data_IF_753067903946
#
_entry.id   IF_753067903946
#
_cell.length_a   1.000
_cell.length_b   1.000
_cell.length_c   1.000
_cell.angle_alpha   90.00
_cell.angle_beta   90.00
_cell.angle_gamma   90.00
#
_symmetry.space_group_name_H-M   'P 1'
#
loop_
_entity.id
_entity.type
_entity.pdbx_description
1 polymer ?
#
# COMPACT_ATOMS: atom_id res chain seq x y z
N UNK A 1 -17.18 64.36 -5.29
CA UNK A 1 -15.98 64.11 -5.35
C UNK A 1 -15.52 64.19 -4.18
N UNK A 2 -13.81 62.86 -4.14
CA UNK A 2 -13.65 62.49 -2.79
C UNK A 2 -12.33 63.23 -2.86
N UNK A 3 -12.01 63.20 -1.39
CA UNK A 3 -10.27 63.47 -1.12
C UNK A 3 -9.73 62.42 -0.77
N UNK A 4 -8.50 61.94 -1.25
CA UNK A 4 -7.90 60.57 -1.34
C UNK A 4 -7.74 60.11 0.42
N UNK A 5 -8.73 60.45 1.41
CA UNK A 5 -8.46 59.59 2.71
C UNK A 5 -9.79 59.24 3.13
N UNK A 6 -10.74 59.90 2.00
CA UNK A 6 -11.98 59.92 2.12
C UNK A 6 -12.33 58.64 0.86
N UNK A 7 -11.38 58.87 -0.27
CA UNK A 7 -11.48 57.52 -0.97
C UNK A 7 -11.12 56.38 -0.47
N UNK A 8 -9.58 56.49 0.30
CA UNK A 8 -9.30 55.14 1.14
C UNK A 8 -10.26 54.97 2.09
N UNK A 9 -10.47 55.78 2.75
CA UNK A 9 -12.06 55.27 3.48
C UNK A 9 -12.70 54.26 2.75
N UNK A 10 -13.53 54.89 1.90
CA UNK A 10 -14.53 54.11 1.31
C UNK A 10 -14.15 53.11 0.65
N UNK A 11 -13.21 52.60 0.27
CA UNK A 11 -12.78 51.50 -0.74
C UNK A 11 -12.00 50.42 0.47
N UNK A 12 -11.89 50.69 1.57
CA UNK A 12 -10.64 49.98 2.60
C UNK A 12 -8.95 49.89 1.96
N UNK A 13 -8.71 51.17 1.29
CA UNK A 13 -7.58 50.96 0.89
C UNK A 13 -6.34 51.91 1.66
N UNK A 14 -5.67 51.02 1.91
CA UNK A 14 -4.32 52.53 2.11
C UNK A 14 -4.19 53.68 1.20
N UNK A 15 -4.21 54.88 1.71
CA UNK A 15 -3.79 56.06 1.26
C UNK A 15 -2.44 55.71 0.26
N UNK A 16 -1.31 55.08 0.44
CA UNK A 16 -0.31 54.41 -0.31
C UNK A 16 -0.61 53.71 -1.36
N UNK A 17 -1.31 52.70 -1.23
CA UNK A 17 -2.26 51.73 -2.36
C UNK A 17 -2.47 53.07 -3.30
N UNK A 18 -3.42 53.92 -2.82
CA UNK A 18 -4.40 54.57 -3.80
C UNK A 18 -2.84 55.82 -5.00
N UNK A 19 -2.11 55.85 -4.01
CA UNK A 19 -1.17 56.91 -4.81
C UNK A 19 -0.86 55.82 -5.68
N UNK A 20 -0.11 54.63 -4.97
CA UNK A 20 0.61 53.91 -6.19
C UNK A 20 -0.32 53.51 -7.44
N UNK A 21 -1.43 53.31 -7.40
CA UNK A 21 -2.82 53.09 -8.09
C UNK A 21 -2.42 54.66 -9.10
N UNK A 22 -2.27 55.58 -8.46
CA UNK A 22 -2.13 56.85 -9.06
C UNK A 22 -1.14 57.05 -10.20
N UNK A 23 0.26 56.37 -9.45
CA UNK A 23 1.30 56.61 -10.45
C UNK A 23 0.88 55.37 -11.46
N UNK A 24 0.70 53.96 -11.42
CA UNK A 24 0.24 53.22 -12.53
C UNK A 24 -0.90 53.97 -13.78
N UNK A 25 -1.05 54.80 -13.33
CA UNK A 25 -2.28 55.49 -14.08
C UNK A 25 -3.69 54.55 -14.01
N UNK A 26 -4.42 54.04 -12.83
CA UNK A 26 -5.41 53.67 -13.00
C UNK A 26 -6.67 54.43 -12.78
N UNK A 27 -5.83 55.63 -11.99
CA UNK A 27 -6.61 56.79 -11.68
C UNK A 27 -5.89 58.13 -11.55
N UNK A 28 -6.40 59.51 -11.61
CA UNK A 28 -5.48 60.41 -11.81
C UNK A 28 -6.88 61.40 -11.35
N UNK A 29 -5.90 62.03 -10.20
CA UNK A 29 -6.59 62.72 -8.81
C UNK A 29 -6.58 64.45 -10.05
N UNK A 30 -7.64 65.24 -9.67
CA UNK A 30 -8.22 66.26 -10.68
C UNK A 30 -7.39 67.37 -9.52
N UNK A 31 -6.45 68.13 -9.61
CA UNK A 31 -6.05 69.34 -9.21
C UNK A 31 -7.33 70.32 -8.59
N UNK A 32 -7.35 70.57 -7.26
CA UNK A 32 -8.50 71.88 -7.28
C UNK A 32 -7.33 73.14 -7.11
N UNK A 33 -7.86 74.47 -7.02
CA UNK A 33 -7.25 75.55 -6.88
C UNK A 33 -6.60 75.97 -5.83
N UNK A 34 -6.89 75.25 -4.30
CA UNK A 34 -6.01 74.78 -3.50
C UNK A 34 -5.21 73.93 -3.13
N UNK A 35 -4.97 73.46 -4.66
CA UNK A 35 -3.51 71.99 -4.16
C UNK A 35 -3.87 71.12 -3.84
N UNK A 36 -5.47 70.69 -3.42
CA UNK A 36 -5.91 69.58 -3.09
C UNK A 36 -5.99 68.57 -4.16
N UNK A 37 -6.06 67.00 -4.31
CA UNK A 37 -6.04 66.00 -5.47
C UNK A 37 -7.73 65.96 -4.95
N UNK A 38 -8.53 65.46 -6.56
CA UNK A 38 -10.09 65.21 -5.72
C UNK A 38 -10.53 63.95 -6.66
N UNK A 39 -10.77 63.06 -6.38
CA UNK A 39 -11.65 61.90 -7.41
C UNK A 39 -12.61 62.09 -7.11
N UNK A 40 -13.53 61.20 -8.48
CA UNK A 40 -14.43 61.10 -9.31
C UNK A 40 -15.59 59.90 -8.59
N UNK A 41 -16.70 60.10 -8.71
CA UNK A 41 -17.53 58.22 -8.49
C UNK A 41 -17.29 57.49 -9.22
N UNK A 42 -16.82 57.84 -10.78
CA UNK A 42 -16.32 56.96 -11.83
C UNK A 42 -14.78 56.56 -11.35
N UNK A 43 -13.80 56.81 -10.44
CA UNK A 43 -12.75 56.44 -10.14
C UNK A 43 -13.32 55.57 -8.48
N UNK A 44 -13.95 55.71 -7.99
CA UNK A 44 -14.53 54.62 -6.90
C UNK A 44 -14.86 53.53 -7.88
N UNK A 45 -15.83 54.09 -8.63
CA UNK A 45 -16.46 52.59 -9.73
C UNK A 45 -15.53 51.63 -10.43
N UNK A 46 -14.23 52.30 -10.47
CA UNK A 46 -13.64 51.61 -11.06
C UNK A 46 -12.37 50.80 -10.26
N UNK A 47 -12.14 51.54 -9.18
CA UNK A 47 -11.26 50.80 -7.97
C UNK A 47 -11.85 49.73 -7.73
N UNK A 48 -13.43 49.80 -7.37
CA UNK A 48 -14.18 48.80 -6.74
C UNK A 48 -14.18 47.29 -7.82
N UNK A 49 -13.69 47.78 -9.14
CA UNK A 49 -14.29 46.87 -10.65
C UNK A 49 -12.59 46.17 -10.21
N UNK A 50 -11.35 47.17 -10.21
CA UNK A 50 -10.08 46.79 -9.80
C UNK A 50 -10.37 45.40 -8.45
N UNK A 51 -10.52 45.93 -7.65
CA UNK A 51 -10.97 44.96 -6.45
C UNK A 51 -11.24 43.80 -7.03
N UNK A 52 -12.68 44.08 -7.74
CA UNK A 52 -13.24 42.30 -7.75
C UNK A 52 -12.09 41.95 -8.91
N UNK A 53 -11.41 41.72 -9.87
CA UNK A 53 -10.60 41.46 -10.78
C UNK A 53 -9.83 40.91 -9.80
N UNK A 54 -8.73 41.71 -9.17
CA UNK A 54 -7.41 41.45 -7.89
C UNK A 54 -7.96 39.77 -7.07
N UNK A 55 -9.59 40.47 -6.90
CA UNK A 55 -9.68 38.73 -6.09
C UNK A 55 -10.17 37.85 -6.61
N UNK A 56 -10.57 37.87 -8.26
CA UNK A 56 -10.24 36.59 -8.90
C UNK A 56 -8.89 36.24 -9.39
N UNK A 57 -7.88 36.27 -8.96
CA UNK A 57 -6.72 36.34 -8.91
C UNK A 57 -5.88 36.92 -9.79
N UNK A 58 -6.54 37.68 -10.35
CA UNK A 58 -5.76 38.28 -11.63
C UNK A 58 -4.82 39.48 -10.94
N UNK A 59 -3.33 39.59 -11.43
CA UNK A 59 -2.33 40.93 -11.56
C UNK A 59 -2.78 41.97 -11.54
N UNK A 60 -2.36 42.97 -11.02
CA UNK A 60 -2.67 44.77 -11.40
C UNK A 60 -2.14 44.79 -12.46
N UNK A 61 -1.49 44.08 -13.83
CA UNK A 61 -1.01 45.04 -14.65
C UNK A 61 -2.54 44.12 -15.64
N UNK A 62 -2.69 42.75 -15.25
CA UNK A 62 -4.16 42.08 -16.02
C UNK A 62 -5.47 42.52 -15.64
N UNK A 63 -5.44 43.45 -14.66
CA UNK A 63 -6.49 44.21 -14.32
C UNK A 63 -6.58 45.60 -14.79
N UNK A 64 -5.18 46.22 -15.23
CA UNK A 64 -5.62 46.94 -16.37
C UNK A 64 -5.90 47.11 -17.51
N UNK A 65 -5.70 45.93 -18.10
CA UNK A 65 -6.05 45.42 -19.71
C UNK A 65 -7.15 45.23 -19.37
N UNK A 66 -7.57 44.37 -18.74
CA UNK A 66 -9.28 44.29 -18.69
C UNK A 66 -10.08 45.59 -18.24
N UNK A 67 -9.42 46.87 -17.64
CA UNK A 67 -9.68 47.62 -17.89
C UNK A 67 -9.79 49.04 -18.70
N UNK A 68 -9.09 48.98 -19.74
CA UNK A 68 -8.54 49.74 -20.66
C UNK A 68 -8.66 49.25 -22.15
N UNK A 69 -8.96 47.38 -22.15
CA UNK A 69 -9.32 46.74 -23.57
C UNK A 69 -9.89 45.54 -23.31
N UNK A 70 -10.45 45.11 -24.83
CA UNK A 70 -11.34 44.03 -24.20
C UNK A 70 -10.65 42.85 -23.86
N UNK A 71 -11.31 42.58 -22.71
CA UNK A 71 -10.61 41.31 -22.45
C UNK A 71 -10.24 39.99 -23.33
N UNK A 72 -9.18 39.35 -22.88
CA UNK A 72 -8.84 38.35 -23.84
C UNK A 72 -9.08 36.98 -23.14
N UNK A 73 -10.15 36.50 -23.93
CA UNK A 73 -10.31 35.29 -23.36
C UNK A 73 -9.52 33.94 -22.80
N UNK A 74 -8.40 33.91 -23.99
CA UNK A 74 -7.19 32.82 -23.53
C UNK A 74 -6.22 33.13 -22.30
N UNK A 75 -6.13 34.66 -21.61
CA UNK A 75 -5.68 35.30 -20.58
C UNK A 75 -6.57 34.56 -19.40
N UNK A 76 -8.01 34.81 -19.92
CA UNK A 76 -9.00 34.06 -18.00
C UNK A 76 -9.48 32.69 -18.25
N UNK A 77 -8.76 32.12 -19.35
CA UNK A 77 -8.59 30.40 -19.42
C UNK A 77 -7.52 30.09 -18.56
N UNK A 78 -6.71 30.61 -18.86
CA UNK A 78 -5.37 30.08 -18.44
C UNK A 78 -5.40 30.59 -16.98
N UNK A 79 -6.02 31.62 -16.62
CA UNK A 79 -5.63 31.69 -14.81
C UNK A 79 -6.59 31.10 -14.12
N UNK A 80 -8.42 30.59 -14.81
CA UNK A 80 -9.25 29.57 -14.60
C UNK A 80 -8.39 27.66 -14.09
N UNK A 81 -7.42 27.64 -15.46
CA UNK A 81 -6.88 26.80 -14.77
C UNK A 81 -6.18 26.41 -13.99
N UNK A 82 -5.12 27.44 -13.54
CA UNK A 82 -4.42 27.87 -12.33
C UNK A 82 -4.69 27.49 -11.36
N UNK A 83 -6.37 28.36 -11.43
CA UNK A 83 -7.36 28.26 -10.00
C UNK A 83 -7.75 26.95 -9.06
N UNK A 84 -8.15 26.11 -10.60
CA UNK A 84 -8.58 25.03 -10.88
C UNK A 84 -7.24 24.44 -10.01
N UNK A 85 -6.12 24.05 -10.70
CA UNK A 85 -5.27 23.42 -10.12
C UNK A 85 -4.58 23.68 -8.69
N UNK A 86 -5.13 25.08 -8.61
CA UNK A 86 -4.46 25.63 -6.86
C UNK A 86 -5.49 24.62 -5.92
N UNK A 87 -6.69 24.80 -6.12
CA UNK A 87 -8.29 24.34 -5.66
C UNK A 87 -7.95 22.95 -5.22
N UNK A 88 -7.38 22.15 -6.34
CA UNK A 88 -7.02 20.84 -6.43
C UNK A 88 -6.06 20.43 -5.37
N UNK A 89 -4.94 21.12 -5.32
CA UNK A 89 -4.08 20.70 -4.37
C UNK A 89 -4.62 21.17 -2.84
N UNK A 90 -5.06 22.31 -2.55
CA UNK A 90 -5.68 22.50 -1.29
C UNK A 90 -6.77 21.52 -0.67
N UNK A 91 -7.52 20.80 -1.52
CA UNK A 91 -8.66 19.78 -1.33
C UNK A 91 -7.44 18.87 -0.68
N UNK A 92 -6.27 18.35 -1.75
CA UNK A 92 -5.78 16.85 -1.19
C UNK A 92 -5.28 17.58 -0.02
N UNK A 93 -4.49 18.75 0.25
CA UNK A 93 -4.08 18.83 1.76
C UNK A 93 -4.74 18.91 2.43
N UNK A 94 -6.12 19.56 2.94
CA UNK A 94 -7.54 19.38 3.72
C UNK A 94 -7.44 17.95 3.46
N UNK A 95 -7.54 17.25 2.56
CA UNK A 95 -8.22 15.93 2.87
C UNK A 95 -6.89 14.77 3.80
N UNK A 96 -5.69 14.99 3.47
CA UNK A 96 -4.83 14.72 4.39
C UNK A 96 -4.97 15.21 6.26
N UNK A 97 -5.33 16.42 6.26
CA UNK A 97 -5.03 16.83 7.21
C UNK A 97 -6.47 15.89 8.25
N UNK A 98 -7.49 16.20 7.34
CA UNK A 98 -8.80 15.48 7.75
C UNK A 98 -8.39 14.36 8.70
N UNK A 99 -7.72 13.53 7.39
CA UNK A 99 -7.59 11.90 7.57
C UNK A 99 -6.62 11.72 8.88
N UNK A 100 -5.89 12.69 8.99
CA UNK A 100 -5.13 12.50 9.99
C UNK A 100 -5.72 13.17 11.58
N UNK A 101 -6.62 13.78 11.48
CA UNK A 101 -7.61 14.36 12.23
C UNK A 101 -8.61 13.42 12.70
N UNK A 102 -8.54 12.17 11.88
CA UNK A 102 -9.80 10.57 11.94
C UNK A 102 -10.83 10.99 11.66
N UNK A 103 -11.33 12.26 10.68
CA UNK A 103 -12.38 12.77 10.03
C UNK A 103 -12.65 12.15 8.85
N UNK A 104 -11.52 11.18 7.64
CA UNK A 104 -11.89 10.54 6.95
C UNK A 104 -10.52 9.04 6.83
N UNK A 105 -10.76 8.71 6.19
CA UNK A 105 -9.38 7.13 5.92
C UNK A 105 -8.04 7.88 5.27
N UNK A 106 -6.92 6.80 5.81
CA UNK A 106 -5.43 7.34 5.44
C UNK A 106 -5.57 6.28 4.32
N UNK A 107 -6.07 5.56 4.11
CA UNK A 107 -6.07 4.23 3.24
C UNK A 107 -4.68 5.19 1.64
N UNK A 108 -5.43 6.07 1.22
CA UNK A 108 -4.73 6.47 -0.19
C UNK A 108 -3.32 7.09 0.13
N UNK A 109 -3.03 7.48 1.06
CA UNK A 109 -2.03 8.42 1.96
C UNK A 109 -0.83 7.35 2.13
N UNK A 110 -1.17 6.32 2.97
CA UNK A 110 -0.72 4.94 3.46
C UNK A 110 -0.06 4.23 2.48
N UNK A 111 -0.87 4.20 1.10
CA UNK A 111 -0.62 3.59 0.00
C UNK A 111 0.59 4.36 -0.62
N UNK A 112 0.10 5.61 -0.94
CA UNK A 112 0.97 6.30 -1.79
C UNK A 112 2.94 6.39 -0.66
N UNK A 113 2.48 6.65 0.55
CA UNK A 113 3.84 6.76 1.51
C UNK A 113 4.74 5.42 1.09
N UNK A 114 3.91 3.95 1.79
CA UNK A 114 4.09 3.14 1.31
C UNK A 114 5.46 2.64 0.37
N UNK A 115 4.66 3.23 -1.41
CA UNK A 115 4.90 3.08 -2.59
C UNK A 115 6.51 3.80 -2.61
N UNK A 116 6.79 4.92 -2.64
CA UNK A 116 7.61 5.85 -2.05
C UNK A 116 8.47 6.14 -0.87
N UNK A 117 7.87 5.75 -0.06
CA UNK A 117 8.99 6.03 1.40
C UNK A 117 8.67 4.85 2.58
N UNK A 118 8.61 3.90 2.14
CA UNK A 118 7.94 2.82 3.22
C UNK A 118 9.05 2.48 4.52
N UNK A 119 10.26 2.70 4.58
CA UNK A 119 11.00 2.88 5.78
C UNK A 119 10.18 3.75 6.54
N UNK A 120 10.57 5.06 5.78
CA UNK A 120 9.87 6.80 6.44
C UNK A 120 8.54 6.20 7.14
N UNK A 121 7.72 5.60 6.44
CA UNK A 121 6.25 5.18 7.12
C UNK A 121 6.21 4.51 7.76
N UNK A 122 6.67 3.57 7.88
CA UNK A 122 7.05 2.37 9.00
C UNK A 122 7.58 3.39 10.54
N UNK A 123 8.37 4.10 10.51
CA UNK A 123 8.94 4.88 11.68
C UNK A 123 8.37 6.20 11.87
N UNK A 124 7.51 6.34 11.40
CA UNK A 124 6.28 7.12 11.55
C UNK A 124 5.32 6.62 12.37
N UNK A 125 4.54 5.41 11.93
CA UNK A 125 3.71 4.60 12.62
C UNK A 125 4.75 4.27 13.74
N UNK A 126 5.14 3.85 14.34
CA UNK A 126 6.08 3.42 15.59
C UNK A 126 6.49 4.49 16.01
N UNK A 127 6.38 5.92 15.71
CA UNK A 127 6.30 6.89 16.74
C UNK A 127 5.34 7.76 17.48
N UNK A 128 3.65 6.97 16.20
CA UNK A 128 2.86 7.50 16.59
C UNK A 128 2.40 6.41 17.95
N UNK A 129 2.97 5.63 17.98
CA UNK A 129 2.62 4.46 19.51
C UNK A 129 2.26 3.32 18.71
N UNK A 130 2.24 3.04 17.56
CA UNK A 130 2.37 1.56 16.88
C UNK A 130 3.80 0.49 17.07
N UNK A 131 2.87 -0.77 17.57
CA UNK A 131 4.39 -1.57 17.59
C UNK A 131 4.74 -2.13 16.27
N UNK A 132 6.16 -2.61 16.46
CA UNK A 132 6.19 -2.70 14.79
C UNK A 132 5.25 -4.01 14.38
N UNK A 133 4.23 -5.20 14.94
CA UNK A 133 3.43 -5.88 14.25
C UNK A 133 2.28 -5.11 13.80
N UNK A 134 1.84 -3.70 14.86
CA UNK A 134 1.01 -3.21 14.08
C UNK A 134 0.99 -2.31 13.19
N UNK A 135 2.65 -1.41 13.44
CA UNK A 135 2.85 -0.77 12.03
C UNK A 135 2.72 -1.66 10.75
N UNK A 136 3.49 -2.94 10.52
CA UNK A 136 3.07 -3.96 9.36
C UNK A 136 1.90 -3.93 9.04
N UNK A 137 0.90 -4.34 9.93
CA UNK A 137 -0.29 -4.45 9.49
C UNK A 137 -1.23 -3.20 9.38
N UNK A 138 -0.74 -2.15 9.37
CA UNK A 138 -1.42 -1.15 8.66
C UNK A 138 -0.79 -0.45 7.48
N UNK A 139 0.35 -0.95 6.99
CA UNK A 139 1.08 -1.23 6.23
C UNK A 139 0.15 -2.23 4.87
N UNK A 140 0.08 -3.45 5.61
CA UNK A 140 -0.45 -4.28 4.96
C UNK A 140 -2.06 -4.09 4.49
N UNK A 141 -2.17 -3.84 5.27
CA UNK A 141 -3.97 -3.72 5.46
C UNK A 141 -4.51 -2.50 4.37
N UNK A 142 -3.78 -0.88 4.24
CA UNK A 142 -3.44 0.22 3.94
C UNK A 142 -5.06 0.73 4.31
N UNK A 143 -5.69 0.63 5.96
CA UNK A 143 -6.94 0.46 5.90
C UNK A 143 -6.59 1.51 7.48
N UNK A 144 -8.05 2.08 7.43
CA UNK A 144 -7.87 3.86 8.39
C UNK A 144 -7.81 3.17 9.57
N UNK A 145 -6.89 4.24 9.98
CA UNK A 145 -6.07 4.24 11.41
C UNK A 145 -7.09 4.21 12.90
N UNK A 146 -8.65 4.61 12.57
CA UNK A 146 -9.26 5.02 13.45
C UNK A 146 -10.17 3.77 13.58
N UNK A 147 -10.30 2.79 13.01
CA UNK A 147 -10.90 1.73 13.04
C UNK A 147 -10.33 0.51 13.04
N UNK A 148 -9.10 0.61 13.36
CA UNK A 148 -8.07 -0.59 13.08
C UNK A 148 -8.15 -1.56 14.01
N UNK A 149 -8.23 -1.11 15.40
CA UNK A 149 -8.45 -2.21 16.72
C UNK A 149 -9.97 -3.00 16.58
N UNK A 150 -11.04 -1.90 16.09
CA UNK A 150 -12.00 -3.08 15.66
C UNK A 150 -11.90 -4.02 14.56
N UNK A 151 -11.42 -3.51 13.19
CA UNK A 151 -11.38 -4.67 11.74
C UNK A 151 -10.42 -5.38 12.49
N UNK A 152 -9.16 -5.04 13.45
CA UNK A 152 -8.19 -6.14 13.86
C UNK A 152 -9.23 -7.42 14.41
N UNK A 153 -10.10 -6.35 15.46
CA UNK A 153 -10.70 -7.90 16.10
C UNK A 153 -11.60 -8.86 15.13
N UNK A 154 -12.57 -8.12 14.42
CA UNK A 154 -13.36 -8.91 13.45
C UNK A 154 -12.55 -9.59 12.66
N UNK A 155 -11.23 -9.26 12.37
CA UNK A 155 -10.48 -10.35 11.13
C UNK A 155 -10.17 -11.45 12.26
N UNK A 156 -9.36 -11.04 13.56
CA UNK A 156 -8.94 -12.18 14.39
C UNK A 156 -10.15 -13.11 14.68
N UNK A 157 -11.59 -12.99 14.74
CA UNK A 157 -12.56 -13.67 15.19
C UNK A 157 -13.00 -14.83 13.90
N UNK A 158 -12.33 -14.40 12.56
CA UNK A 158 -12.28 -15.26 11.56
C UNK A 158 -11.00 -16.03 11.62
N UNK A 159 -9.52 -15.51 11.43
CA UNK A 159 -8.67 -16.31 11.19
C UNK A 159 -8.61 -16.79 12.18
N UNK A 160 -8.81 -16.23 13.50
CA UNK A 160 -8.39 -17.88 14.51
C UNK A 160 -8.99 -19.10 14.52
N UNK A 161 -10.03 -19.21 13.86
CA UNK A 161 -10.42 -20.13 13.65
C UNK A 161 -10.09 -21.44 12.37
N UNK A 162 -9.44 -20.63 11.64
CA UNK A 162 -9.08 -21.19 10.73
C UNK A 162 -7.69 -21.99 10.69
N UNK A 163 -7.46 -23.00 10.31
CA UNK A 163 -6.47 -23.98 10.27
C UNK A 163 -4.93 -23.67 9.38
N UNK A 164 -5.82 -23.05 8.29
CA UNK A 164 -4.25 -22.21 7.26
C UNK A 164 -4.60 -20.78 6.91
N UNK A 165 -3.68 -19.77 6.92
CA UNK A 165 -3.60 -18.13 6.59
C UNK A 165 -3.38 -18.02 5.12
N UNK A 166 -3.32 -19.09 4.49
CA UNK A 166 -3.48 -19.56 2.80
C UNK A 166 -3.53 -20.77 1.79
N UNK A 167 -3.49 -20.54 0.50
CA UNK A 167 -3.20 -21.68 -0.06
C UNK A 167 -1.86 -22.44 -0.05
N UNK A 168 -2.55 -23.92 0.08
CA UNK A 168 -1.50 -25.02 0.62
C UNK A 168 -1.76 -26.39 0.73
N UNK A 169 -1.25 -27.47 0.24
CA UNK A 169 -1.68 -28.77 0.42
C UNK A 169 0.28 -29.34 0.60
N UNK A 170 -0.29 -30.81 1.77
CA UNK A 170 0.53 -31.34 1.39
C UNK A 170 1.08 -32.28 0.04
N UNK A 171 0.35 -32.32 -0.72
CA UNK A 171 0.62 -32.77 -1.92
C UNK A 171 2.00 -31.64 -2.48
N UNK A 172 1.62 -30.82 -2.50
CA UNK A 172 2.40 -29.81 -3.01
C UNK A 172 3.34 -29.37 -2.25
N UNK A 173 3.39 -29.47 -1.46
CA UNK A 173 4.40 -29.68 -0.06
C UNK A 173 5.96 -30.51 -0.77
N UNK A 174 5.13 -31.27 -0.96
CA UNK A 174 6.20 -32.70 -0.86
C UNK A 174 6.43 -33.07 -2.62
N UNK A 175 5.42 -32.29 -3.86
CA UNK A 175 6.25 -32.17 -4.71
C UNK A 175 7.64 -31.40 -4.81
N UNK A 176 7.47 -30.14 -4.22
CA UNK A 176 8.40 -29.78 -4.01
C UNK A 176 9.65 -29.78 -3.21
N UNK A 177 9.70 -30.44 -2.46
CA UNK A 177 10.56 -31.54 -1.77
C UNK A 177 11.03 -32.40 -2.77
N UNK A 178 10.03 -33.04 -2.97
CA UNK A 178 11.09 -34.21 -4.55
C UNK A 178 11.68 -33.27 -5.13
N UNK A 179 11.67 -32.37 -5.50
CA UNK A 179 12.64 -31.31 -6.61
C UNK A 179 14.13 -30.89 -5.96
N UNK A 180 14.37 -31.15 -4.92
CA UNK A 180 15.71 -30.50 -3.92
C UNK A 180 16.32 -31.56 -4.57
N UNK A 181 17.62 -31.20 -5.24
CA UNK A 181 18.74 -32.19 -5.52
C UNK A 181 19.19 -33.20 -4.38
N UNK A 182 19.42 -32.13 -3.42
CA UNK A 182 20.13 -33.22 -2.02
C UNK A 182 18.86 -33.76 -1.26
N UNK A 183 19.59 -34.35 -0.16
CA UNK A 183 18.96 -34.40 1.23
C UNK A 183 19.21 -33.66 2.28
N UNK A 184 17.96 -32.81 2.68
CA UNK A 184 17.90 -31.91 3.50
C UNK A 184 18.56 -32.12 4.61
N UNK A 185 18.98 -31.68 5.25
CA UNK A 185 19.61 -31.48 6.89
C UNK A 185 19.96 -30.71 7.63
N UNK A 186 19.49 -29.25 7.20
CA UNK A 186 19.09 -28.05 8.04
C UNK A 186 18.04 -27.25 7.19
N UNK A 187 16.57 -27.29 7.58
CA UNK A 187 15.51 -26.35 7.35
C UNK A 187 15.52 -24.94 7.72
N UNK A 188 15.25 -23.99 7.28
CA UNK A 188 15.17 -22.63 7.69
C UNK A 188 13.51 -22.41 7.39
N UNK A 189 12.50 -22.65 7.99
CA UNK A 189 11.24 -22.09 7.60
C UNK A 189 10.96 -20.95 7.82
N UNK A 190 10.32 -20.02 7.00
CA UNK A 190 10.44 -18.62 7.29
C UNK A 190 8.50 -18.17 6.84
N UNK A 191 8.28 -17.89 8.06
CA UNK A 191 6.29 -17.55 7.99
C UNK A 191 6.08 -19.00 8.32
N UNK A 192 6.38 -19.58 8.83
CA UNK A 192 5.55 -20.83 9.55
C UNK A 192 4.19 -20.87 9.83
N UNK A 193 3.62 -19.63 10.39
CA UNK A 193 2.02 -19.99 10.63
C UNK A 193 1.97 -21.10 11.75
N UNK A 194 1.10 -21.92 11.84
CA UNK A 194 0.83 -23.20 12.36
C UNK A 194 1.33 -24.20 11.87
N UNK A 195 2.37 -24.29 11.23
CA UNK A 195 3.46 -24.91 11.24
C UNK A 195 2.57 -26.27 10.61
N UNK A 196 1.52 -26.08 8.96
CA UNK A 196 1.76 -27.14 8.19
C UNK A 196 2.62 -27.41 6.98
N UNK A 197 3.21 -27.05 6.97
CA UNK A 197 4.61 -27.11 5.76
C UNK A 197 5.82 -27.45 6.83
N UNK A 198 5.77 -27.40 7.50
CA UNK A 198 6.83 -27.48 8.90
C UNK A 198 6.26 -29.62 9.23
N UNK A 199 5.12 -29.53 9.25
CA UNK A 199 4.49 -30.76 9.71
C UNK A 199 4.94 -31.81 8.99
N UNK A 200 4.67 -31.41 7.55
CA UNK A 200 5.03 -32.20 6.64
C UNK A 200 6.43 -32.53 6.30
N UNK A 201 7.29 -31.40 6.67
CA UNK A 201 8.74 -31.52 6.38
C UNK A 201 9.31 -32.11 7.36
N UNK A 202 8.85 -31.83 8.47
CA UNK A 202 9.13 -33.16 9.78
C UNK A 202 9.07 -34.68 9.32
N UNK A 203 8.23 -35.09 8.90
CA UNK A 203 7.54 -36.61 8.97
C UNK A 203 8.29 -37.13 7.45
N UNK A 204 8.44 -35.90 6.52
CA UNK A 204 9.38 -36.31 5.30
C UNK A 204 11.01 -36.28 4.87
N UNK A 205 11.15 -35.53 6.19
CA UNK A 205 12.85 -35.53 6.20
C UNK A 205 13.05 -35.71 7.29
N UNK A 206 14.63 -35.87 7.88
CA UNK A 206 15.73 -36.06 8.63
C UNK A 206 16.27 -34.70 9.25
N UNK A 207 15.97 -33.83 8.62
CA UNK A 207 16.56 -32.77 8.89
C UNK A 207 16.45 -32.40 10.02
N UNK A 208 17.48 -31.36 10.58
CA UNK A 208 17.26 -30.04 11.61
C UNK A 208 15.78 -28.89 11.77
N UNK A 209 15.12 -28.76 11.83
CA UNK A 209 13.87 -27.61 11.34
C UNK A 209 14.19 -26.44 12.24
N UNK A 210 14.61 -25.38 11.57
CA UNK A 210 14.22 -23.61 12.94
C UNK A 210 12.90 -23.67 11.79
N UNK A 211 12.05 -23.31 12.78
CA UNK A 211 10.60 -22.45 12.40
C UNK A 211 10.22 -21.47 12.76
N UNK A 212 10.39 -20.67 12.00
CA UNK A 212 10.14 -19.33 12.43
C UNK A 212 8.38 -18.00 11.84
N UNK A 213 7.93 -17.74 12.83
CA UNK A 213 6.92 -16.59 12.70
C UNK A 213 7.00 -15.91 13.32
N UNK A 214 6.01 -13.84 13.17
CA UNK A 214 5.93 -13.43 14.17
C UNK A 214 4.79 -13.54 15.29
N UNK A 215 4.38 -14.43 15.09
CA UNK A 215 2.86 -14.97 16.07
C UNK A 215 3.26 -16.03 17.10
N UNK A 216 3.67 -15.40 18.38
CA UNK A 216 4.42 -17.12 19.25
C UNK A 216 3.18 -17.54 19.77
N UNK A 217 1.53 -17.44 19.54
CA UNK A 217 0.48 -17.89 19.74
C UNK A 217 0.83 -19.20 19.01
N UNK A 218 0.80 -18.84 17.46
CA UNK A 218 1.14 -20.07 16.35
C UNK A 218 2.16 -20.68 16.59
N UNK A 219 3.01 -20.21 16.95
CA UNK A 219 4.50 -21.20 17.39
C UNK A 219 4.43 -22.15 19.01
N UNK A 220 3.52 -21.19 19.28
CA UNK A 220 3.14 -22.27 20.61
C UNK A 220 2.39 -23.48 20.21
N UNK A 221 0.98 -23.59 19.25
CA UNK A 221 0.33 -24.21 18.96
C UNK A 221 1.46 -25.41 18.04
N UNK A 222 1.83 -24.90 17.37
CA UNK A 222 3.12 -25.65 16.31
C UNK A 222 3.90 -26.48 17.54
N UNK A 223 4.78 -26.19 18.25
CA UNK A 223 5.75 -26.63 19.53
C UNK A 223 4.65 -28.37 19.78
N UNK A 224 3.50 -27.77 20.35
CA UNK A 224 2.32 -28.77 21.20
C UNK A 224 2.15 -30.38 20.30
N UNK A 225 2.06 -29.41 18.55
CA UNK A 225 1.55 -30.47 17.92
C UNK A 225 2.71 -31.27 17.51
N UNK A 226 4.03 -30.86 17.38
CA UNK A 226 4.82 -31.28 16.98
C UNK A 226 5.67 -32.30 17.99
N UNK A 227 5.73 -31.89 18.98
CA UNK A 227 6.25 -32.85 20.58
C UNK A 227 4.92 -33.74 20.42
N UNK A 228 3.72 -33.75 20.59
CA UNK A 228 2.50 -34.59 19.85
C UNK A 228 2.98 -36.22 19.23
N UNK A 229 3.51 -35.49 18.51
CA UNK A 229 4.01 -36.30 17.30
C UNK A 229 4.98 -36.65 17.36
N UNK A 230 6.07 -36.54 17.75
CA UNK A 230 7.29 -37.34 18.44
C UNK A 230 8.55 -35.99 17.47
N UNK A 231 8.21 -35.21 16.73
CA UNK A 231 9.29 -34.74 16.14
C UNK A 231 10.22 -33.70 16.93
N UNK A 232 9.49 -33.18 18.52
CA UNK A 232 10.10 -32.10 18.80
C UNK A 232 11.88 -31.66 18.77
N UNK A 233 12.33 -33.05 19.35
CA UNK A 233 13.77 -32.86 19.16
C UNK A 233 14.70 -32.31 18.33
N UNK A 234 13.91 -32.30 17.06
CA UNK A 234 14.58 -31.88 15.20
C UNK A 234 14.03 -30.62 15.08
N UNK A 235 13.05 -30.20 15.94
CA UNK A 235 12.74 -28.78 15.58
C UNK A 235 12.51 -27.61 16.66
N UNK A 236 13.16 -26.41 15.91
CA UNK A 236 13.17 -25.31 16.93
C UNK A 236 12.07 -24.18 16.36
N UNK A 237 11.05 -23.78 17.16
CA UNK A 237 10.26 -22.58 16.30
C UNK A 237 10.84 -21.11 17.51
N UNK A 238 11.48 -20.10 16.15
CA UNK A 238 11.70 -19.37 16.74
C UNK A 238 10.81 -18.08 16.33
N UNK A 239 10.40 -17.17 17.30
CA UNK A 239 9.82 -15.87 17.15
C UNK A 239 10.58 -14.56 16.66
N UNK A 240 10.73 -14.57 15.49
CA UNK A 240 11.33 -13.74 14.69
C UNK A 240 10.59 -12.59 13.25
N UNK A 241 11.05 -11.71 13.05
CA UNK A 241 11.02 -10.83 11.75
C UNK A 241 11.73 -11.56 10.80
N UNK A 242 10.93 -11.71 9.59
CA UNK A 242 11.44 -12.29 8.44
C UNK A 242 11.93 -11.31 7.40
N UNK A 243 12.52 -10.17 8.03
CA UNK A 243 13.21 -8.95 7.43
C UNK A 243 14.63 -8.79 8.15
N UNK A 244 14.45 -9.44 9.16
CA UNK A 244 15.74 -9.59 10.83
C UNK A 244 15.83 -10.65 10.97
N UNK A 245 16.39 -11.88 10.29
CA UNK A 245 16.59 -13.31 11.13
C UNK A 245 17.69 -13.51 11.86
N UNK A 246 17.52 -13.82 13.20
CA UNK A 246 18.78 -13.93 14.04
C UNK A 246 19.70 -15.18 13.60
N UNK A 247 20.12 -15.33 12.17
CA UNK A 247 21.24 -16.15 12.17
C UNK A 247 22.20 -16.06 11.54
N UNK A 248 23.05 -16.70 11.80
CA UNK A 248 24.53 -16.60 11.08
C UNK A 248 24.29 -16.97 9.11
N UNK A 249 25.41 -16.53 8.79
CA UNK A 249 24.84 -16.66 7.26
C UNK A 249 25.70 -18.18 6.85
N UNK A 250 25.21 -18.50 5.88
CA UNK A 250 25.60 -19.91 5.95
C UNK A 250 25.11 -20.97 6.64
N UNK A 251 24.10 -20.95 7.34
CA UNK A 251 23.92 -21.99 8.24
C UNK A 251 22.53 -23.05 7.71
N UNK A 252 22.04 -22.52 6.92
CA UNK A 252 21.50 -23.74 6.20
C UNK A 252 21.25 -23.62 5.06
N UNK A 253 20.68 -25.45 4.83
CA UNK A 253 21.10 -25.79 3.52
C UNK A 253 19.48 -25.54 2.36
N UNK A 254 18.86 -25.91 3.00
CA UNK A 254 17.21 -25.60 2.93
C UNK A 254 16.75 -23.94 3.07
N UNK A 255 16.40 -23.38 2.45
CA UNK A 255 15.01 -22.33 3.20
C UNK A 255 13.51 -22.33 2.66
N UNK A 256 12.70 -22.55 3.45
CA UNK A 256 11.62 -22.95 2.68
C UNK A 256 10.13 -21.62 3.29
N UNK A 257 9.35 -21.34 2.32
CA UNK A 257 8.25 -20.39 2.57
C UNK A 257 7.21 -20.18 1.61
N UNK A 258 6.45 -20.70 2.44
CA UNK A 258 4.98 -20.51 1.71
C UNK A 258 3.92 -19.74 2.06
N UNK A 259 3.77 -18.90 1.27
CA UNK A 259 2.77 -18.19 1.45
C UNK A 259 2.48 -17.13 2.04
N UNK A 260 4.40 -16.42 2.55
CA UNK A 260 4.44 -15.16 3.54
C UNK A 260 5.46 -14.01 3.01
N UNK A 261 6.78 -14.58 2.04
CA UNK A 261 7.54 -13.93 1.48
C UNK A 261 6.86 -12.33 0.81
N UNK A 262 5.83 -12.41 0.76
CA UNK A 262 5.21 -11.15 -0.09
C UNK A 262 4.69 -10.20 1.05
N UNK A 263 4.88 -10.63 2.26
CA UNK A 263 5.09 -9.54 3.90
C UNK A 263 6.00 -8.67 3.66
N UNK A 264 7.59 -8.62 3.15
CA UNK A 264 8.66 -8.41 3.12
C UNK A 264 8.52 -7.83 1.48
N UNK A 265 8.08 -8.04 0.52
CA UNK A 265 8.21 -8.01 -0.97
C UNK A 265 9.16 -9.51 -1.56
N UNK A 266 9.10 -10.35 -2.33
CA UNK A 266 9.36 -11.06 -2.48
C UNK A 266 10.82 -10.85 -3.56
N UNK A 267 11.06 -9.64 -4.10
CA UNK A 267 12.21 -9.73 -4.16
C UNK A 267 13.22 -8.82 -3.20
N UNK A 268 13.13 -8.71 -2.03
CA UNK A 268 13.54 -8.10 -0.73
C UNK A 268 14.24 -9.33 -0.45
N UNK A 269 12.98 -10.76 -0.16
CA UNK A 269 13.16 -11.79 0.28
C UNK A 269 13.96 -13.18 -0.52
N UNK A 270 14.68 -12.99 -2.28
CA UNK A 270 15.78 -13.28 -2.55
C UNK A 270 16.98 -12.80 -2.26
N UNK A 271 17.10 -11.47 -2.53
CA UNK A 271 18.42 -10.64 -1.64
C UNK A 271 18.71 -10.99 -0.08
N UNK A 272 17.82 -11.29 0.88
CA UNK A 272 17.90 -11.03 2.25
C UNK A 272 18.16 -12.45 2.56
N UNK A 273 17.38 -13.50 1.78
CA UNK A 273 16.88 -14.55 2.57
C UNK A 273 18.19 -15.66 1.88
N UNK A 274 19.06 -14.81 0.21
CA UNK A 274 20.69 -15.61 0.13
C UNK A 274 21.53 -15.83 0.70
N UNK A 275 21.81 -14.78 1.66
CA UNK A 275 22.93 -15.11 2.92
C UNK A 275 23.10 -16.08 4.10
N UNK A 276 21.56 -16.36 4.24
CA UNK A 276 21.61 -17.71 5.32
C UNK A 276 22.11 -19.05 4.55
N UNK A 277 21.53 -18.74 3.28
CA UNK A 277 21.58 -20.44 2.59
C UNK A 277 22.94 -20.89 2.58
N UNK A 278 23.86 -21.73 2.64
CA UNK A 278 24.81 -22.76 1.95
C UNK A 278 25.13 -22.20 0.97
N UNK A 279 26.40 -22.50 0.22
CA UNK A 279 27.08 -22.98 -0.87
C UNK A 279 25.81 -24.10 -1.28
N UNK A 280 25.45 -23.37 -2.67
CA UNK A 280 24.29 -24.57 -3.77
C UNK A 280 23.11 -25.08 -2.75
N UNK A 281 23.14 -24.65 -1.39
CA UNK A 281 21.53 -24.44 -0.41
C UNK A 281 20.17 -23.95 -1.57
N UNK A 282 18.86 -24.28 -1.28
CA UNK A 282 17.92 -23.83 -1.64
C UNK A 282 16.97 -23.28 -1.12
N UNK A 283 16.61 -22.18 -2.14
CA UNK A 283 15.24 -21.65 -1.55
C UNK A 283 14.15 -22.06 -2.14
N UNK A 284 13.18 -22.66 -1.33
CA UNK A 284 11.72 -23.24 -1.56
C UNK A 284 10.78 -21.91 -1.21
N UNK A 285 9.88 -21.21 -2.11
CA UNK A 285 9.01 -20.27 -1.71
C UNK A 285 7.94 -20.29 -2.71
N UNK A 286 6.55 -20.10 -2.37
CA UNK A 286 5.35 -19.58 -2.91
C UNK A 286 5.19 -18.40 -2.92
N UNK A 287 4.59 -17.49 -4.47
CA UNK A 287 3.95 -16.32 -4.23
C UNK A 287 2.69 -16.07 -5.36
N UNK A 288 2.12 -15.52 -4.76
CA UNK A 288 1.07 -15.37 -5.88
C UNK A 288 1.18 -14.34 -6.95
N UNK A 289 1.11 -14.66 -8.37
CA UNK A 289 1.24 -14.27 -9.05
C UNK A 289 0.09 -14.21 -10.50
N UNK A 290 0.62 -13.31 -11.41
CA UNK A 290 -0.44 -13.54 -12.98
C UNK A 290 0.21 -14.48 -13.69
N UNK A 291 -0.85 -15.03 -14.22
CA UNK A 291 -0.75 -16.29 -15.39
C UNK A 291 -0.40 -15.69 -16.75
N UNK A 292 0.77 -15.84 -17.46
CA UNK A 292 1.17 -15.07 -18.72
C UNK A 292 0.18 -14.96 -19.58
N UNK A 293 -0.69 -16.18 -19.86
CA UNK A 293 -1.75 -16.67 -20.89
C UNK A 293 -2.81 -15.30 -20.39
N UNK A 294 -3.31 -14.90 -19.24
CA UNK A 294 -4.08 -14.12 -19.07
C UNK A 294 -3.40 -12.32 -19.26
N UNK A 295 -2.07 -12.24 -19.03
CA UNK A 295 -1.65 -11.02 -19.63
C UNK A 295 -1.95 -11.21 -21.26
N UNK A 296 -1.60 -11.87 -21.66
CA UNK A 296 -2.17 -11.45 -22.93
C UNK A 296 -2.93 -10.95 -23.88
N UNK A 297 -3.97 -11.95 -23.66
CA UNK A 297 -5.25 -11.50 -23.66
C UNK A 297 -6.12 -10.54 -22.73
N UNK A 298 -5.64 -8.98 -22.89
CA UNK A 298 -6.02 -7.83 -22.50
C UNK A 298 -7.27 -8.06 -22.29
N UNK A 299 -8.53 -8.57 -23.23
CA UNK A 299 -9.79 -8.45 -22.84
C UNK A 299 -10.96 -9.34 -22.43
N UNK A 300 -10.60 -10.48 -22.39
CA UNK A 300 -11.46 -11.49 -22.23
C UNK A 300 -10.84 -12.35 -20.91
N UNK A 301 -9.87 -12.54 -20.27
CA UNK A 301 -9.30 -13.50 -19.29
C UNK A 301 -9.33 -13.30 -17.50
N UNK A 302 -8.87 -11.37 -17.26
CA UNK A 302 -9.49 -11.37 -16.09
C UNK A 302 -10.12 -10.14 -16.12
N UNK A 303 -11.22 -10.65 -14.89
CA UNK A 303 -12.14 -9.30 -15.04
C UNK A 303 -11.48 -7.97 -14.38
N UNK A 304 -12.12 -7.09 -14.77
CA UNK A 304 -11.38 -5.69 -14.59
C UNK A 304 -11.62 -5.82 -12.53
N UNK A 305 -12.27 -5.88 -12.17
CA UNK A 305 -12.55 -5.98 -10.79
C UNK A 305 -11.90 -6.97 -9.97
N UNK A 306 -11.46 -7.66 -10.69
CA UNK A 306 -10.76 -9.11 -9.99
C UNK A 306 -8.89 -8.54 -10.30
N UNK A 307 -8.79 -7.59 -11.17
CA UNK A 307 -7.45 -7.01 -11.36
C UNK A 307 -7.28 -5.70 -10.55
N UNK A 308 -8.53 -5.36 -10.47
CA UNK A 308 -7.94 -4.04 -9.63
C UNK A 308 -8.22 -4.13 -7.84
N UNK A 309 -8.85 -5.48 -7.86
CA UNK A 309 -8.38 -6.03 -6.16
C UNK A 309 -7.26 -6.18 -5.77
N UNK A 310 -6.60 -7.22 -7.00
CA UNK A 310 -5.29 -7.73 -6.82
C UNK A 310 -3.78 -6.36 -6.62
N UNK A 311 -4.31 -5.34 -7.70
CA UNK A 311 -3.56 -4.54 -7.73
C UNK A 311 -3.33 -2.94 -6.21
N UNK A 312 -4.42 -3.40 -5.68
CA UNK A 312 -4.90 -2.72 -4.45
C UNK A 312 -4.43 -3.45 -3.43
N UNK A 313 -4.45 -4.89 -3.22
CA UNK A 313 -4.10 -5.93 -1.92
C UNK A 313 -2.62 -6.21 -1.68
N UNK A 314 -2.70 -6.53 -3.15
CA UNK A 314 -0.89 -7.52 -3.57
C UNK A 314 -0.32 -6.33 -4.53
N UNK A 315 0.31 -4.96 -4.81
CA UNK A 315 0.75 -3.94 -5.17
C UNK A 315 2.18 -4.76 -5.91
N UNK A 316 2.78 -5.88 -5.56
CA UNK A 316 4.13 -6.16 -5.47
C UNK A 316 4.01 -7.50 -6.46
N UNK A 317 2.67 -7.74 -7.04
CA UNK A 317 2.06 -9.46 -7.61
C UNK A 317 2.74 -8.70 -9.12
N UNK A 318 3.23 -9.80 -9.50
CA UNK A 318 3.87 -10.13 -10.96
C UNK A 318 3.82 -11.32 -11.74
N UNK A 319 4.36 -11.60 -13.10
CA UNK A 319 4.12 -12.81 -13.70
C UNK A 319 5.31 -13.65 -13.21
N UNK A 320 5.25 -14.75 -13.34
CA UNK A 320 6.07 -15.84 -13.36
C UNK A 320 7.35 -16.04 -14.16
N UNK A 321 7.76 -15.37 -15.36
CA UNK A 321 8.71 -14.48 -15.76
C UNK A 321 9.10 -13.68 -15.40
N UNK A 322 8.74 -12.58 -14.43
CA UNK A 322 9.11 -11.53 -13.93
C UNK A 322 9.97 -12.30 -12.31
N UNK A 323 9.48 -13.05 -11.88
CA UNK A 323 9.68 -13.53 -10.71
C UNK A 323 11.38 -14.34 -10.62
N UNK A 324 10.82 -15.28 -11.99
CA UNK A 324 12.39 -15.88 -12.65
C UNK A 324 13.46 -14.97 -12.58
N UNK A 325 13.29 -13.44 -13.84
CA UNK A 325 14.07 -12.83 -13.27
C UNK A 325 14.78 -12.16 -12.61
N UNK A 326 14.08 -12.05 -11.57
CA UNK A 326 14.06 -11.47 -10.55
C UNK A 326 15.22 -12.13 -8.81
N UNK A 327 14.91 -13.37 -9.10
CA UNK A 327 15.51 -14.91 -8.81
C UNK A 327 16.91 -15.07 -9.53
N UNK A 328 16.90 -14.50 -10.70
CA UNK A 328 18.29 -14.90 -11.50
C UNK A 328 18.87 -13.69 -11.09
N UNK A 329 18.46 -12.43 -10.97
CA UNK A 329 19.39 -11.55 -10.73
C UNK A 329 19.66 -11.39 -9.12
N UNK A 330 19.16 -11.82 -8.45
CA UNK A 330 19.64 -11.97 -6.42
C UNK A 330 20.04 -13.50 -6.64
N UNK A 331 20.96 -14.03 -7.77
CA UNK A 331 21.69 -14.34 -7.80
C UNK A 331 21.82 -16.66 -7.67
N UNK A 332 20.10 -16.56 -7.90
CA UNK A 332 19.82 -18.24 -8.20
C UNK A 332 20.04 -18.79 -9.16
N UNK A 333 19.87 -19.95 -9.77
CA UNK A 333 19.66 -20.74 -10.61
C UNK A 333 18.35 -21.22 -10.35
N UNK A 334 17.09 -21.39 -11.44
CA UNK A 334 16.17 -21.69 -11.25
C UNK A 334 16.27 -23.62 -11.47
N UNK A 335 15.43 -24.07 -10.75
CA UNK A 335 15.49 -25.72 -10.72
C UNK A 335 14.26 -26.13 -11.50
N UNK A 336 12.71 -25.60 -10.58
CA UNK A 336 12.07 -25.87 -11.50
C UNK A 336 10.87 -24.61 -10.64
N UNK A 337 9.45 -25.01 -10.73
CA UNK A 337 8.65 -24.36 -10.51
C UNK A 337 7.34 -24.48 -11.07
N UNK A 338 6.11 -24.60 -10.07
CA UNK A 338 4.50 -25.36 -10.37
C UNK A 338 3.45 -24.18 -9.76
N UNK A 339 2.81 -24.53 -10.54
CA UNK A 339 1.24 -23.67 -9.72
C UNK A 339 1.14 -24.92 -8.53
N UNK A 340 0.63 -24.23 -7.70
CA UNK A 340 -0.31 -24.93 -6.52
C UNK A 340 -1.87 -25.51 -7.15
N UNK A 341 -2.21 -26.85 -6.39
CA UNK A 341 -3.07 -27.78 -6.88
C UNK A 341 -4.67 -26.71 -7.09
N UNK A 342 -5.76 -27.14 -7.15
CA UNK A 342 -6.88 -26.41 -7.20
C UNK A 342 -7.09 -27.07 -5.60
N UNK A 343 -6.61 -28.13 -5.09
CA UNK A 343 -6.93 -28.67 -3.86
C UNK A 343 -6.30 -27.74 -2.67
N UNK A 344 -5.25 -27.46 -2.95
CA UNK A 344 -4.53 -26.28 -2.04
C UNK A 344 -5.20 -24.98 -1.87
N UNK A 345 -5.91 -24.77 -2.80
CA UNK A 345 -7.11 -23.42 -2.76
C UNK A 345 -7.75 -23.51 -2.19
N UNK A 346 -8.47 -24.90 -2.59
CA UNK A 346 -9.99 -25.47 -1.58
C UNK A 346 -9.34 -25.80 -0.18
N UNK A 347 -8.43 -26.02 0.23
CA UNK A 347 -7.72 -26.47 1.41
C UNK A 347 -7.86 -24.85 2.06
N UNK A 348 -7.76 -23.85 1.90
CA UNK A 348 -7.94 -22.52 2.57
C UNK A 348 -9.82 -21.96 2.35
N UNK A 349 -9.72 -21.95 1.07
CA UNK A 349 -10.80 -21.04 0.77
C UNK A 349 -12.44 -22.03 1.31
N UNK A 350 -12.27 -22.88 1.46
CA UNK A 350 -13.98 -23.53 1.85
C UNK A 350 -13.69 -23.73 3.25
N UNK A 351 -12.73 -23.60 4.16
CA UNK A 351 -13.28 -23.56 5.67
C UNK A 351 -13.45 -22.24 5.90
N UNK A 352 -12.62 -21.15 4.94
CA UNK A 352 -13.08 -19.46 5.18
C UNK A 352 -13.94 -19.05 4.64
N UNK A 353 -14.62 -19.64 3.71
CA UNK A 353 -15.88 -19.05 3.08
C UNK A 353 -16.74 -19.81 4.46
N UNK A 354 -17.12 -20.98 4.55
CA UNK A 354 -17.88 -21.80 5.63
C UNK A 354 -17.36 -20.75 7.05
N UNK A 355 -16.62 -20.08 7.71
CA UNK A 355 -16.35 -20.00 9.19
C UNK A 355 -16.57 -18.07 8.86
N UNK A 356 -16.56 -17.49 7.41
CA UNK A 356 -17.06 -16.30 7.26
C UNK A 356 -18.88 -16.06 7.52
N UNK A 357 -19.47 -17.58 6.75
CA UNK A 357 -20.85 -17.81 6.96
C UNK A 357 -21.13 -17.77 8.14
N UNK A 358 -20.80 -18.43 8.83
CA UNK A 358 -20.85 -18.71 10.25
C UNK A 358 -20.98 -17.41 11.29
N UNK A 359 -20.21 -16.58 10.56
CA UNK A 359 -19.96 -15.28 11.67
C UNK A 359 -20.91 -13.76 10.67
N UNK A 360 -21.38 -14.53 9.49
CA UNK A 360 -22.48 -13.19 9.28
C UNK A 360 -23.35 -12.23 9.95
N UNK A 361 -24.04 -13.02 11.01
CA UNK A 361 -24.99 -12.25 11.88
C UNK A 361 -23.96 -11.28 12.93
N UNK A 362 -22.81 -11.77 13.27
CA UNK A 362 -22.04 -11.16 14.29
C UNK A 362 -21.37 -9.79 13.66
N UNK A 363 -20.77 -10.32 12.16
CA UNK A 363 -20.00 -9.05 11.42
C UNK A 363 -20.91 -8.08 10.49
N UNK A 364 -21.68 -8.49 10.73
CA UNK A 364 -22.99 -7.93 9.62
C UNK A 364 -22.71 -6.10 9.44
N UNK A 365 -22.17 -5.86 8.47
CA UNK A 365 -21.64 -4.54 8.11
C UNK A 365 -20.29 -3.65 8.95
N UNK A 366 -19.75 -4.70 9.04
CA UNK A 366 -18.09 -4.84 9.23
C UNK A 366 -17.65 -4.67 8.11
N UNK A 367 -16.88 -3.78 8.30
CA UNK A 367 -15.67 -3.38 7.00
C UNK A 367 -14.72 -4.79 6.58
N UNK A 368 -14.30 -5.44 7.79
CA UNK A 368 -13.59 -6.56 7.80
C UNK A 368 -14.06 -7.72 7.17
N UNK A 369 -15.27 -7.99 7.27
CA UNK A 369 -16.34 -8.65 6.53
C UNK A 369 -16.73 -8.45 5.44
N UNK A 370 -16.95 -7.34 4.75
CA UNK A 370 -17.08 -7.01 3.32
C UNK A 370 -15.76 -7.24 2.59
N UNK A 371 -14.71 -6.97 3.12
CA UNK A 371 -13.30 -7.03 2.36
C UNK A 371 -13.09 -8.89 2.40
N UNK A 372 -13.22 -9.05 3.55
CA UNK A 372 -13.05 -10.80 3.22
C UNK A 372 -14.14 -11.27 2.35
N UNK A 373 -14.99 -11.02 1.97
CA UNK A 373 -16.54 -11.42 0.90
C UNK A 373 -15.63 -11.15 -0.53
N UNK A 374 -15.40 -9.78 -0.47
CA UNK A 374 -14.21 -9.45 -1.59
C UNK A 374 -13.24 -9.86 -2.02
N UNK A 375 -12.56 -10.58 -1.28
CA UNK A 375 -11.32 -11.70 -1.39
C UNK A 375 -11.98 -12.57 -1.90
N UNK A 376 -13.33 -13.51 -0.90
CA UNK A 376 -13.61 -14.48 -1.37
C UNK A 376 -14.07 -14.68 -3.03
N UNK A 377 -14.93 -13.41 -3.38
CA UNK A 377 -15.55 -13.39 -4.99
C UNK A 377 -14.04 -13.09 -5.93
N UNK A 378 -13.20 -12.47 -5.61
CA UNK A 378 -12.25 -12.24 -6.39
C UNK A 378 -11.26 -13.38 -6.81
N UNK A 379 -11.28 -14.67 -5.57
CA UNK A 379 -10.74 -15.75 -5.56
C UNK A 379 -11.67 -16.88 -6.80
N UNK A 380 -13.27 -16.75 -6.38
CA UNK A 380 -13.96 -17.34 -6.97
C UNK A 380 -13.96 -16.76 -8.49
N UNK A 381 -13.33 -15.90 -8.85
CA UNK A 381 -13.41 -15.02 -10.52
C UNK A 381 -12.02 -15.44 -10.85
N UNK A 382 -10.73 -16.30 -10.22
CA UNK A 382 -9.81 -16.56 -10.52
C UNK A 382 -10.00 -17.07 -12.00
N UNK A 383 -10.71 -18.12 -12.09
CA UNK A 383 -10.23 -18.87 -13.53
C UNK A 383 -9.23 -18.96 -14.19
N UNK A 384 -8.03 -19.42 -13.78
CA UNK A 384 -7.00 -19.55 -13.66
C UNK A 384 -6.04 -17.98 -14.48
N UNK A 385 -6.87 -16.95 -14.06
CA UNK A 385 -6.15 -15.61 -14.20
C UNK A 385 -4.74 -15.69 -13.07
N UNK A 386 -4.61 -16.30 -12.24
CA UNK A 386 -3.92 -16.23 -11.05
C UNK A 386 -3.41 -17.39 -10.41
N UNK A 387 -2.83 -17.58 -10.09
CA UNK A 387 -2.26 -18.54 -9.23
C UNK A 387 -0.68 -18.50 -8.15
N UNK A 388 -1.07 -19.26 -7.13
CA UNK A 388 0.32 -18.89 -6.06
C UNK A 388 1.16 -20.14 -6.95
N UNK A 389 2.26 -19.81 -7.27
CA UNK A 389 3.36 -20.40 -7.76
C UNK A 389 4.16 -20.66 -6.77
N UNK A 390 4.65 -21.98 -6.93
CA UNK A 390 5.73 -22.45 -6.20
C UNK A 390 7.38 -22.28 -6.93
N UNK A 391 8.16 -21.88 -6.49
CA UNK A 391 9.76 -21.62 -7.16
C UNK A 391 10.79 -22.28 -6.33
N UNK A 392 11.75 -23.56 -7.05
CA UNK A 392 12.64 -24.10 -6.21
C UNK A 392 14.03 -23.53 -7.00
N UNK A 393 15.04 -23.04 -6.34
CA UNK A 393 15.45 -22.06 -6.26
C UNK A 393 16.72 -22.52 -5.68
N UNK A 394 18.23 -22.51 -6.74
CA UNK A 394 19.43 -23.16 -6.19
C UNK A 394 20.61 -21.59 -5.77
N UNK A 395 20.83 -21.66 -4.65
CA UNK A 395 22.11 -20.53 -4.57
C UNK A 395 23.34 -20.64 -5.83
N UNK A 396 23.69 -19.72 -6.74
CA UNK A 396 24.74 -19.55 -7.52
C UNK A 396 26.04 -18.82 -6.80
#
# INVERSE_FOLDING_TARGET
MYRISQLADKLGLSRTTLLYYEKLGLIKGQRLANGYRTYTERDVQRLTLLQNLQAGGLTLKECQACLDSKVERDMLVERLRLLDEEITHKQRARQLLAAMLGESSLTEWHQTLDQHAPEAHIDWLMKQGFDEKQAMRLKWLSKDMNTHDQYMADFMAVFNGLERWGPGSQADTLNALAQIPHTPHTILEIGCGRGIATQVLAAHTQATITATDNEEKALAVLNDTLNAQGHGERITTVCANMADLPFAPESFDVIWSECSAYIMGVEAAFNAWRSLLQTDGILVLSDLVWREEATQTLSEGIDNDTRAFWQQEYPDMTTVAVRLAQAEAAGYRVIDHFALSDDAWQAYYGPFEARLEALQGELEGARAYADMQREIAAFHARHGAFDYQMFILQKR
#
